data_IF_731734105425
#
_entry.id   IF_731734105425
#
_cell.length_a   1.000
_cell.length_b   1.000
_cell.length_c   1.000
_cell.angle_alpha   90.00
_cell.angle_beta   90.00
_cell.angle_gamma   90.00
#
_symmetry.space_group_name_H-M   'P 1'
#
loop_
_entity.id
_entity.type
_entity.pdbx_description
1 polymer ?
#
# COMPACT_ATOMS: atom_id res chain seq x y z
N UNK A 1 -13.97 -8.33 -13.78
CA UNK A 1 -12.80 -8.81 -14.97
C UNK A 1 -11.80 -7.65 -15.91
N UNK A 2 -13.02 -6.84 -16.33
CA UNK A 2 -12.45 -5.84 -16.95
C UNK A 2 -11.38 -4.94 -16.43
N UNK A 3 -11.71 -4.37 -14.64
CA UNK A 3 -11.04 -3.51 -14.02
C UNK A 3 -10.22 -4.30 -13.63
N UNK A 4 -9.92 -5.44 -13.48
CA UNK A 4 -8.88 -5.86 -13.17
C UNK A 4 -7.44 -6.08 -13.66
N UNK A 5 -8.40 -6.33 -15.05
CA UNK A 5 -7.44 -6.29 -16.46
C UNK A 5 -6.65 -5.47 -16.73
N UNK A 6 -7.26 -3.78 -16.92
CA UNK A 6 -6.99 -2.77 -16.93
C UNK A 6 -5.89 -2.15 -16.09
N UNK A 7 -6.03 -2.38 -14.68
CA UNK A 7 -5.34 -2.30 -13.56
C UNK A 7 -4.09 -2.78 -13.81
N UNK A 8 -4.11 -4.36 -13.85
CA UNK A 8 -2.91 -5.06 -13.28
C UNK A 8 -1.92 -4.87 -14.79
N UNK A 9 -2.41 -4.23 -15.91
CA UNK A 9 -2.09 -4.13 -17.21
C UNK A 9 -0.92 -2.75 -17.39
N UNK A 10 -1.76 -1.46 -16.85
CA UNK A 10 -1.46 -0.44 -16.36
C UNK A 10 -0.28 -0.48 -15.69
N UNK A 11 -0.44 -0.97 -14.08
CA UNK A 11 0.37 -1.01 -13.41
C UNK A 11 1.95 -2.04 -13.11
N UNK A 12 1.57 -2.69 -14.66
CA UNK A 12 2.14 -3.90 -14.37
C UNK A 12 2.10 -4.62 -12.95
N UNK A 13 1.54 -5.20 -12.18
CA UNK A 13 1.02 -5.86 -11.47
C UNK A 13 0.59 -7.31 -12.12
N UNK A 14 0.73 -8.54 -11.19
CA UNK A 14 -0.07 -9.93 -11.80
C UNK A 14 -1.51 -9.72 -10.95
N UNK A 15 -1.48 -9.52 -9.95
CA UNK A 15 -3.10 -9.77 -9.08
C UNK A 15 -3.41 -8.30 -8.78
N UNK A 16 -4.91 -8.40 -8.66
CA UNK A 16 -4.98 -7.28 -7.60
C UNK A 16 -6.83 -8.11 -6.92
N UNK A 17 -6.75 -7.92 -5.46
CA UNK A 17 -8.04 -8.33 -4.53
C UNK A 17 -9.00 -6.82 -4.42
N UNK A 18 -9.80 -6.26 -4.70
CA UNK A 18 -11.26 -5.46 -4.72
C UNK A 18 -11.83 -5.21 -3.74
N UNK A 19 -11.53 -4.47 -2.81
CA UNK A 19 -12.86 -3.91 -1.71
C UNK A 19 -13.56 -2.40 -1.91
N UNK A 20 -13.70 -2.21 -0.40
CA UNK A 20 -14.64 -0.55 -0.09
C UNK A 20 -14.03 0.13 -0.06
N UNK A 21 -12.82 0.87 0.47
CA UNK A 21 -11.59 1.81 1.45
C UNK A 21 -10.64 1.46 0.99
N UNK A 22 -9.44 2.37 1.38
CA UNK A 22 -8.59 2.53 1.60
C UNK A 22 -7.70 1.76 2.79
N UNK A 23 -8.76 2.11 3.56
CA UNK A 23 -8.38 0.97 5.29
C UNK A 23 -8.24 -0.01 4.80
N UNK A 24 -9.24 -0.16 4.39
CA UNK A 24 -9.72 -2.25 3.70
C UNK A 24 -8.46 -3.14 2.51
N UNK A 25 -8.09 -1.97 1.64
CA UNK A 25 -6.65 -2.15 1.05
C UNK A 25 -5.66 -2.16 1.65
N UNK A 26 -5.47 -1.43 2.69
CA UNK A 26 -4.29 -0.81 3.52
C UNK A 26 -4.15 -2.52 4.23
N UNK A 27 -5.24 -3.05 4.99
CA UNK A 27 -5.82 -4.15 5.83
C UNK A 27 -5.17 -5.19 4.98
N UNK A 28 -5.41 -5.30 3.65
CA UNK A 28 -5.13 -6.60 2.93
C UNK A 28 -3.81 -6.64 2.69
N UNK A 29 -3.33 -5.39 2.18
CA UNK A 29 -1.76 -5.28 1.90
C UNK A 29 -0.92 -5.96 3.22
N UNK A 30 -1.63 -5.22 4.25
CA UNK A 30 -0.68 -5.58 5.44
C UNK A 30 -1.03 -7.15 5.93
N UNK A 31 -2.08 -7.81 5.54
CA UNK A 31 -2.22 -9.28 5.67
C UNK A 31 -1.16 -10.14 4.52
N UNK A 32 -1.65 -9.77 3.68
CA UNK A 32 -0.35 -10.37 2.11
C UNK A 32 0.93 -10.14 2.48
N UNK A 33 1.26 -9.33 3.23
CA UNK A 33 2.77 -8.94 3.65
C UNK A 33 3.15 -9.85 4.49
N UNK A 34 2.39 -10.11 5.60
CA UNK A 34 2.68 -11.19 7.05
C UNK A 34 2.60 -11.92 6.37
N UNK A 35 1.46 -12.65 5.48
CA UNK A 35 1.43 -14.21 5.11
C UNK A 35 2.35 -14.62 4.36
N UNK A 36 3.10 -13.76 3.32
CA UNK A 36 4.21 -14.14 2.73
C UNK A 36 5.58 -14.29 3.66
N UNK A 37 5.74 -13.31 4.12
CA UNK A 37 6.76 -13.65 5.64
C UNK A 37 6.39 -14.68 5.68
N UNK A 38 5.08 -15.44 6.66
CA UNK A 38 4.95 -16.48 7.59
C UNK A 38 5.44 -17.46 6.91
N UNK A 39 4.90 -17.31 5.38
CA UNK A 39 5.29 -18.57 4.87
C UNK A 39 6.74 -19.07 4.60
N UNK A 40 7.36 -17.81 4.58
CA UNK A 40 9.04 -18.22 3.84
C UNK A 40 9.55 -18.56 5.26
N UNK A 41 9.64 -17.76 6.06
CA UNK A 41 10.55 -17.24 7.26
C UNK A 41 9.88 -17.83 8.61
N UNK A 42 8.12 -18.40 9.04
CA UNK A 42 7.67 -18.42 10.11
C UNK A 42 7.39 -17.21 10.97
N UNK A 43 7.08 -17.76 12.06
CA UNK A 43 6.15 -16.51 12.81
C UNK A 43 6.96 -14.98 13.15
N UNK A 44 7.97 -14.87 13.58
CA UNK A 44 9.07 -14.12 14.04
C UNK A 44 9.42 -12.80 12.80
N UNK A 45 9.06 -13.08 12.18
CA UNK A 45 9.42 -11.78 11.30
C UNK A 45 7.75 -11.05 10.05
N UNK A 46 7.43 -10.28 11.05
CA UNK A 46 6.06 -9.52 10.91
C UNK A 46 5.52 -8.54 10.97
N UNK A 47 7.26 -7.49 11.50
CA UNK A 47 6.88 -6.22 11.52
C UNK A 47 6.95 -5.23 10.33
N UNK A 48 6.22 -4.51 10.28
CA UNK A 48 5.48 -3.22 9.15
C UNK A 48 6.56 -2.20 9.49
N UNK A 49 7.09 -1.28 8.89
CA UNK A 49 7.95 -0.26 9.21
C UNK A 49 7.03 1.10 8.31
N UNK A 50 6.88 2.13 8.83
CA UNK A 50 5.86 3.13 8.11
C UNK A 50 6.62 4.49 8.41
N UNK A 51 6.16 5.18 7.79
CA UNK A 51 6.95 6.58 8.18
C UNK A 51 6.22 7.45 9.32
N UNK A 52 6.53 8.37 10.18
CA UNK A 52 6.53 9.72 11.02
C UNK A 52 5.00 10.44 9.53
N UNK A 53 4.43 10.93 9.94
CA UNK A 53 3.57 11.51 9.71
C UNK A 53 2.67 11.01 8.71
N UNK A 54 2.29 9.83 8.22
CA UNK A 54 1.90 8.76 7.43
C UNK A 54 -0.08 8.61 7.63
N UNK A 55 -0.44 8.67 6.43
CA UNK A 55 -1.81 8.04 6.85
C UNK A 55 -2.12 7.09 6.30
N UNK A 56 -2.17 5.46 6.62
CA UNK A 56 -2.89 4.42 6.13
C UNK A 56 -4.57 3.70 6.42
N UNK A 57 -5.19 4.88 7.56
CA UNK A 57 -6.63 4.08 7.36
C UNK A 57 -7.17 4.48 9.00
N UNK A 58 -8.14 4.22 9.13
CA UNK A 58 -8.97 4.42 10.52
C UNK A 58 -9.00 2.80 11.20
N UNK A 59 -9.01 1.79 10.82
CA UNK A 59 -9.31 0.52 11.35
C UNK A 59 -7.82 -0.03 12.19
N UNK A 60 -8.09 -0.67 12.90
CA UNK A 60 -7.43 -0.99 13.93
C UNK A 60 -5.38 -1.08 13.30
N UNK A 61 -5.48 -2.20 12.13
CA UNK A 61 -4.29 -2.16 12.00
C UNK A 61 -3.90 -0.78 11.22
N UNK A 62 -4.35 -0.59 10.06
CA UNK A 62 -3.94 0.73 9.16
C UNK A 62 -4.06 1.55 10.17
N UNK A 63 -4.41 2.33 11.54
CA UNK A 63 -4.45 3.15 11.99
C UNK A 63 -3.44 3.06 13.36
N UNK A 64 -2.44 1.53 13.40
CA UNK A 64 -1.80 1.31 13.63
C UNK A 64 -0.06 1.59 13.14
N UNK A 65 -0.48 1.56 11.76
CA UNK A 65 0.35 1.83 10.86
C UNK A 65 0.72 3.70 10.26
N UNK A 66 -0.74 4.23 11.00
CA UNK A 66 -0.48 5.70 11.01
C UNK A 66 0.51 5.96 11.32
N UNK A 67 1.90 6.89 10.93
CA UNK A 67 2.38 7.31 12.10
C UNK A 67 2.04 8.62 12.35
N UNK A 68 0.98 9.13 13.17
CA UNK A 68 0.59 10.52 13.51
C UNK A 68 0.07 9.69 14.95
N UNK A 69 0.77 10.27 15.95
CA UNK A 69 0.87 10.27 17.34
C UNK A 69 -0.60 10.82 18.01
N UNK A 70 -1.43 11.70 17.17
CA UNK A 70 -3.18 12.24 17.45
C UNK A 70 -3.76 11.70 17.62
N UNK A 71 -3.72 10.00 16.68
CA UNK A 71 -4.61 9.41 16.59
C UNK A 71 -4.47 7.72 17.17
N UNK A 72 -3.67 8.03 18.19
CA UNK A 72 -3.32 6.58 18.69
C UNK A 72 -3.97 6.91 20.45
N UNK A 73 -4.78 7.51 20.46
CA UNK A 73 -5.28 7.65 22.13
C UNK A 73 -6.32 6.97 22.91
N UNK A 74 -7.27 6.09 21.71
CA UNK A 74 -8.31 6.09 22.90
C UNK A 74 -8.44 4.02 22.60
N UNK A 75 -7.54 3.86 21.64
CA UNK A 75 -8.13 2.52 20.77
C UNK A 75 -7.52 1.30 21.35
N UNK A 76 -6.71 1.10 22.41
CA UNK A 76 -6.01 0.07 22.82
C UNK A 76 -6.91 -1.31 23.35
N UNK A 77 -6.00 -2.16 22.93
CA UNK A 77 -5.01 -2.31 22.26
C UNK A 77 -4.70 -2.36 21.04
N UNK A 78 -3.26 -1.86 20.59
CA UNK A 78 -3.13 -1.66 19.15
C UNK A 78 -2.71 -3.18 18.88
N UNK A 79 -2.70 -3.86 17.68
CA UNK A 79 -2.07 -4.60 16.98
C UNK A 79 -0.11 -4.73 17.04
N UNK A 80 0.15 -5.70 16.99
CA UNK A 80 1.76 -5.27 17.41
C UNK A 80 2.37 -5.32 15.92
N UNK A 81 3.64 -5.31 16.03
CA UNK A 81 4.47 -5.73 15.05
C UNK A 81 4.24 -4.15 13.92
N UNK A 82 4.47 -2.89 13.87
CA UNK A 82 4.46 -1.69 13.44
C UNK A 82 5.40 -0.67 14.55
N UNK A 83 6.31 -0.56 13.12
CA UNK A 83 7.33 0.64 13.85
C UNK A 83 7.17 1.91 13.23
N UNK A 84 7.57 3.08 13.42
CA UNK A 84 7.71 4.46 12.52
C UNK A 84 8.98 4.89 12.63
N UNK A 85 9.44 5.42 11.49
CA UNK A 85 10.71 6.42 10.99
C UNK A 85 10.58 7.87 10.41
N UNK A 86 11.70 8.37 10.54
CA UNK A 86 11.15 9.65 9.77
C UNK A 86 11.85 9.39 8.35
N UNK A 87 10.39 10.28 7.51
CA UNK A 87 10.70 10.12 6.38
C UNK A 87 11.51 11.03 5.62
N UNK A 88 12.13 10.46 4.47
CA UNK A 88 13.27 10.97 3.60
C UNK A 88 14.85 11.17 4.99
N UNK A 89 14.86 10.36 5.62
CA UNK A 89 15.82 9.80 6.34
C UNK A 89 16.26 8.01 6.28
N UNK A 90 17.13 8.12 5.44
CA UNK A 90 17.60 6.54 5.51
C UNK A 90 18.41 6.28 6.66
N UNK A 91 19.30 6.94 7.71
CA UNK A 91 19.80 6.23 8.55
C UNK A 91 18.43 6.05 10.01
N UNK A 92 17.56 7.29 9.67
CA UNK A 92 16.76 6.75 10.66
C UNK A 92 16.00 5.35 10.07
N UNK A 93 15.91 4.78 8.95
CA UNK A 93 15.48 3.09 8.46
C UNK A 93 16.67 2.54 9.37
N UNK A 94 17.65 2.31 8.60
CA UNK A 94 18.64 1.56 9.38
C UNK A 94 18.77 1.50 10.18
N UNK A 95 18.24 2.54 11.21
CA UNK A 95 18.18 1.96 13.04
C UNK A 95 17.00 1.02 13.44
N UNK A 96 16.14 1.51 12.52
CA UNK A 96 14.84 0.66 12.81
C UNK A 96 14.94 -1.33 12.17
N UNK A 97 15.66 -0.97 10.98
CA UNK A 97 15.96 -2.35 10.91
C UNK A 97 16.37 -3.70 11.88
N UNK A 98 15.98 -4.64 11.43
CA UNK A 98 15.60 -5.89 12.00
C UNK A 98 15.45 -6.95 11.54
N UNK A 99 15.82 -8.25 12.24
CA UNK A 99 15.57 -9.29 11.23
C UNK A 99 13.95 -9.96 11.23
N UNK A 100 12.83 -9.00 11.97
CA UNK A 100 11.65 -9.32 12.08
C UNK A 100 10.80 -8.55 11.47
N UNK A 101 11.25 -7.26 10.51
CA UNK A 101 10.92 -6.48 9.43
C UNK A 101 10.67 -7.37 8.20
N UNK A 102 9.20 -7.62 7.77
CA UNK A 102 8.86 -8.07 7.02
C UNK A 102 8.63 -7.31 5.72
N UNK A 103 7.70 -5.58 5.55
CA UNK A 103 8.00 -4.72 5.02
C UNK A 103 8.27 -3.17 5.45
N UNK A 104 8.13 -3.04 4.22
CA UNK A 104 7.98 -0.98 4.66
C UNK A 104 6.91 -0.49 3.76
N UNK A 105 6.15 0.48 4.30
CA UNK A 105 5.15 0.88 3.65
C UNK A 105 5.32 2.50 3.70
N UNK A 106 4.93 3.04 2.89
CA UNK A 106 4.98 4.28 2.24
C UNK A 106 3.74 5.12 1.33
N UNK A 107 3.60 6.64 1.52
CA UNK A 107 3.07 7.25 0.64
C UNK A 107 4.08 7.75 -0.44
N UNK A 108 4.20 7.87 -2.02
CA UNK A 108 4.88 8.80 -2.28
C UNK A 108 4.93 10.18 -2.13
N UNK A 109 3.74 10.56 -1.85
CA UNK A 109 3.64 12.05 -0.91
C UNK A 109 2.55 11.73 0.35
N UNK A 110 3.23 11.96 1.40
CA UNK A 110 2.10 11.98 2.77
C UNK A 110 1.08 13.00 2.70
N UNK A 111 0.24 12.62 1.94
CA UNK A 111 -1.10 14.07 1.57
C UNK A 111 -1.94 14.60 2.98
N UNK A 112 -2.25 13.95 4.22
CA UNK A 112 -2.48 13.85 5.32
C UNK A 112 -1.46 14.72 6.20
N UNK A 113 -0.46 14.02 5.87
CA UNK A 113 0.96 14.28 6.94
C UNK A 113 1.49 16.26 6.61
N UNK A 114 0.79 16.98 5.64
CA UNK A 114 1.10 18.09 5.35
C UNK A 114 1.29 18.43 3.81
N UNK A 115 1.07 17.41 2.98
CA UNK A 115 1.59 17.33 1.79
C UNK A 115 3.35 17.47 1.58
N UNK A 116 3.77 16.08 1.89
CA UNK A 116 5.20 16.06 1.84
C UNK A 116 5.80 15.35 0.94
N UNK A 117 6.75 15.30 -0.29
CA UNK A 117 6.87 14.61 -1.15
C UNK A 117 8.28 13.82 -0.72
N UNK A 118 8.46 12.22 -0.99
CA UNK A 118 9.48 11.64 -0.85
C UNK A 118 10.81 12.11 -1.54
N UNK A 119 11.82 11.81 -1.63
CA UNK A 119 12.79 12.16 -2.16
C UNK A 119 13.22 11.13 -3.52
N UNK A 120 13.86 11.14 -4.53
CA UNK A 120 13.75 9.96 -5.53
C UNK A 120 15.03 9.25 -4.88
N UNK A 121 16.08 9.80 -3.87
CA UNK A 121 17.32 9.19 -3.61
C UNK A 121 17.03 8.42 -2.53
N UNK A 122 16.10 8.84 -1.54
CA UNK A 122 15.86 8.17 -0.36
C UNK A 122 15.26 7.16 -0.69
N UNK A 123 14.05 6.99 -1.78
CA UNK A 123 13.02 6.03 -2.06
C UNK A 123 13.51 4.71 -3.15
N UNK A 124 14.76 4.86 -3.52
CA UNK A 124 15.81 4.15 -4.46
C UNK A 124 16.59 3.38 -3.63
N UNK A 125 17.24 4.01 -2.07
CA UNK A 125 18.12 3.61 -1.26
C UNK A 125 17.21 2.58 -0.44
N UNK A 126 15.56 3.31 -0.12
CA UNK A 126 14.56 1.96 1.08
C UNK A 126 14.47 0.91 -0.09
N UNK A 127 14.38 0.96 -1.30
CA UNK A 127 14.44 0.66 -2.97
C UNK A 127 15.06 -1.14 -2.65
N UNK A 128 16.66 -0.61 -2.42
CA UNK A 128 17.65 -1.41 -2.62
C UNK A 128 17.86 -2.05 -1.49
N UNK A 129 17.61 -1.66 -0.20
CA UNK A 129 17.27 -2.54 0.74
C UNK A 129 16.55 -3.38 0.96
N UNK A 130 15.41 -3.04 0.68
CA UNK A 130 14.15 -4.05 0.47
C UNK A 130 14.39 -5.35 -0.23
N UNK A 131 14.95 -5.02 -1.36
CA UNK A 131 15.46 -6.06 -2.62
C UNK A 131 16.61 -6.85 -1.90
N UNK A 132 17.63 -6.46 -1.49
CA UNK A 132 18.56 -7.02 -0.29
C UNK A 132 18.45 -8.13 0.80
N UNK A 133 17.14 -7.56 1.51
CA UNK A 133 16.77 -8.03 2.76
C UNK A 133 15.28 -8.93 2.60
N UNK A 134 15.39 -9.00 1.20
CA UNK A 134 13.99 -9.94 1.02
C UNK A 134 12.52 -9.24 1.95
N UNK A 135 12.56 -7.79 1.90
CA UNK A 135 11.50 -6.56 2.43
C UNK A 135 10.58 -6.52 1.77
N UNK A 136 9.06 -6.42 2.12
CA UNK A 136 8.34 -6.27 0.86
C UNK A 136 7.91 -4.27 0.94
N UNK A 137 8.39 -4.15 -0.67
CA UNK A 137 7.86 -2.60 -0.79
C UNK A 137 6.39 -2.51 -0.84
N UNK A 138 5.58 -1.59 0.03
CA UNK A 138 4.16 -1.02 -0.21
C UNK A 138 4.15 0.23 -0.63
N UNK A 139 3.55 0.26 -1.64
CA UNK A 139 3.24 1.79 -1.97
C UNK A 139 1.21 2.47 -1.59
N UNK A 140 1.26 2.80 -0.60
CA UNK A 140 0.07 3.59 -0.18
C UNK A 140 -0.35 4.55 -1.22
N UNK A 141 -1.14 3.98 -2.66
CA UNK A 141 -1.54 4.93 -3.58
C UNK A 141 -2.94 5.39 -3.57
N UNK A 142 -3.48 5.38 -2.27
CA UNK A 142 -4.98 6.12 -2.06
C UNK A 142 -5.15 6.67 -2.40
N UNK A 143 -4.00 8.05 -2.06
CA UNK A 143 -4.22 9.33 -2.26
C UNK A 143 -3.54 10.09 -3.19
N UNK A 144 -2.17 9.73 -3.56
CA UNK A 144 -1.64 9.77 -4.84
C UNK A 144 -1.57 9.18 -5.78
N UNK A 145 -2.26 7.76 -6.11
CA UNK A 145 -2.55 7.38 -7.15
C UNK A 145 -4.03 7.92 -8.24
N UNK A 146 -4.09 7.46 -8.93
CA UNK A 146 -5.11 7.26 -10.18
C UNK A 146 -4.70 8.71 -10.94
N UNK A 147 -3.49 9.54 -11.05
CA UNK A 147 -3.58 10.58 -11.55
C UNK A 147 -2.85 11.53 -10.87
N UNK A 148 -3.84 11.55 -9.51
CA UNK A 148 -3.60 13.00 -8.73
C UNK A 148 -2.44 13.69 -9.09
N UNK A 149 -0.67 12.71 -9.23
CA UNK A 149 0.68 13.61 -9.24
C UNK A 149 0.71 13.53 -10.46
N UNK A 150 -0.09 13.29 -11.51
CA UNK A 150 0.05 13.22 -13.20
C UNK A 150 1.03 12.32 -13.94
N UNK A 151 0.61 11.41 -12.72
CA UNK A 151 1.10 10.11 -13.20
C UNK A 151 0.09 9.04 -12.95
N UNK A 152 -0.06 7.72 -13.16
CA UNK A 152 -1.03 6.89 -13.15
C UNK A 152 -1.34 6.77 -11.48
N UNK A 153 0.55 6.25 -11.25
CA UNK A 153 0.93 6.43 -9.56
C UNK A 153 1.99 7.08 -9.34
N UNK A 154 1.88 7.33 -8.17
CA UNK A 154 2.86 8.39 -7.61
C UNK A 154 4.52 7.78 -7.41
N UNK A 155 4.58 6.89 -7.36
CA UNK A 155 5.84 5.86 -6.91
C UNK A 155 6.80 6.02 -8.28
N UNK A 156 5.64 5.77 -9.60
CA UNK A 156 6.35 6.03 -10.99
C UNK A 156 7.58 7.08 -10.84
N UNK A 157 7.61 8.23 -10.08
CA UNK A 157 8.55 9.46 -10.10
C UNK A 157 9.94 8.86 -9.86
N UNK A 158 10.08 7.61 -9.25
CA UNK A 158 11.21 6.99 -8.37
C UNK A 158 11.90 6.43 -9.44
N UNK A 159 11.02 5.39 -10.51
CA UNK A 159 11.46 4.03 -11.10
C UNK A 159 12.12 2.69 -10.48
N UNK A 160 10.85 2.76 -9.71
CA UNK A 160 11.17 1.24 -8.18
C UNK A 160 9.68 0.18 -8.83
N UNK A 161 10.08 -0.36 -8.46
CA UNK A 161 9.01 -1.83 -8.64
C UNK A 161 8.29 -2.24 -7.51
N UNK A 162 7.43 -1.76 -6.79
CA UNK A 162 6.94 -1.99 -5.19
C UNK A 162 6.27 -3.38 -5.61
N UNK A 163 6.53 -3.90 -4.56
CA UNK A 163 5.51 -5.79 -4.29
C UNK A 163 3.78 -5.31 -3.82
N UNK A 164 3.42 -4.37 -3.42
CA UNK A 164 2.14 -4.28 -3.37
C UNK A 164 2.06 -2.56 -3.65
N UNK A 165 0.46 -2.38 -4.31
CA UNK A 165 0.35 -1.20 -4.76
C UNK A 165 -0.98 -1.18 -3.94
N UNK A 166 -1.74 -0.31 -2.97
CA UNK A 166 -3.13 0.11 -2.57
C UNK A 166 -3.62 1.37 -3.34
N UNK A 167 -5.02 1.46 -3.70
CA UNK A 167 -5.84 2.05 -4.38
C UNK A 167 -6.90 2.24 -3.70
N UNK A 168 -7.61 3.53 -3.94
CA UNK A 168 -9.26 3.95 -3.27
C UNK A 168 -9.21 5.41 -3.67
N UNK A 169 -10.33 5.94 -3.26
CA UNK A 169 -10.28 7.64 -3.43
C UNK A 169 -10.87 7.85 -5.17
N UNK A 170 -9.43 8.54 -5.31
CA UNK A 170 -9.73 8.53 -7.33
C UNK A 170 -10.11 7.51 -8.14
N UNK A 171 -9.65 5.99 -8.13
CA UNK A 171 -10.01 5.15 -8.41
C UNK A 171 -12.14 4.95 -8.29
N UNK A 172 -12.55 5.76 -7.63
CA UNK A 172 -14.25 5.20 -7.80
C UNK A 172 -15.18 6.84 -7.99
N UNK A 173 -14.14 7.55 -8.42
CA UNK A 173 -14.64 9.37 -8.72
C UNK A 173 -15.69 9.38 -7.76
N UNK A 174 -15.75 8.92 -6.45
CA UNK A 174 -16.85 9.16 -5.25
C UNK A 174 -17.93 8.02 -5.14
N UNK A 175 -17.49 6.98 -5.53
CA UNK A 175 -17.78 5.63 -4.94
C UNK A 175 -17.13 4.91 -4.58
N UNK A 176 -17.60 4.10 -3.21
CA UNK A 176 -16.62 3.45 -2.91
C UNK A 176 -16.34 2.06 -3.08
N UNK A 177 -15.31 2.33 -3.75
CA UNK A 177 -13.86 0.80 -4.20
C UNK A 177 -12.91 1.62 -3.46
N UNK A 178 -11.93 -0.02 -3.23
CA UNK A 178 -10.23 0.11 -2.93
C UNK A 178 -9.69 -1.10 -3.50
N UNK A 179 -8.68 -1.11 -3.38
CA UNK A 179 -8.02 -2.43 -3.76
C UNK A 179 -6.63 -2.54 -3.28
N UNK A 180 -6.35 -3.81 -3.48
CA UNK A 180 -4.73 -3.90 -3.90
C UNK A 180 -3.95 -4.91 -4.58
N UNK A 181 -3.02 -4.50 -5.43
CA UNK A 181 -2.68 -5.07 -6.55
C UNK A 181 -1.35 -5.57 -5.55
N UNK A 182 -1.02 -6.67 -6.70
CA UNK A 182 0.52 -7.33 -6.07
C UNK A 182 1.53 -8.11 -7.23
N UNK A 183 2.79 -7.70 -6.91
CA UNK A 183 3.77 -8.46 -8.13
C UNK A 183 3.38 -9.87 -8.10
N UNK A 184 4.01 -10.31 -9.48
CA UNK A 184 4.15 -11.97 -9.77
C UNK A 184 4.36 -12.63 -8.61
N UNK A 185 5.85 -12.20 -7.68
CA UNK A 185 5.83 -13.19 -6.19
C UNK A 185 4.76 -13.22 -4.82
N UNK A 186 4.17 -12.29 -5.00
CA UNK A 186 3.09 -12.82 -3.88
C UNK A 186 1.49 -13.21 -4.70
N UNK A 187 1.83 -13.74 -5.95
CA UNK A 187 0.42 -13.84 -6.73
C UNK A 187 -0.21 -15.14 -6.16
N UNK A 188 0.33 -15.71 -5.77
CA UNK A 188 -0.33 -17.09 -5.05
C UNK A 188 -0.44 -17.45 -3.56
N UNK A 189 0.06 -16.13 -2.99
CA UNK A 189 0.40 -16.23 -1.36
C UNK A 189 -0.79 -15.95 -0.94
N UNK A 190 -2.21 -15.55 -1.11
CA UNK A 190 -3.78 -15.92 -0.62
C UNK A 190 -4.18 -16.92 -1.38
N UNK A 191 -4.76 -17.87 -0.68
CA UNK A 191 -5.35 -19.13 -0.98
C UNK A 191 -7.24 -18.36 -0.87
N UNK A 192 -8.38 -19.46 -1.34
CA UNK A 192 -9.25 -19.33 -0.94
C UNK A 192 -9.63 -19.14 0.75
N UNK A 193 -10.59 -18.19 1.30
CA UNK A 193 -10.62 -18.21 2.29
C UNK A 193 -9.55 -17.62 3.67
N UNK A 194 -8.11 -17.13 3.07
CA UNK A 194 -7.18 -16.03 3.45
C UNK A 194 -7.55 -15.00 3.56
N UNK A 195 -8.70 -14.01 3.11
CA UNK A 195 -9.05 -12.97 3.05
C UNK A 195 -10.35 -12.70 1.96
N UNK A 196 -11.19 -11.85 1.96
CA UNK A 196 -12.74 -11.09 2.26
C UNK A 196 -13.39 -10.63 1.97
N UNK A 197 -14.33 -10.23 1.13
CA UNK A 197 -15.06 -8.69 1.51
C UNK A 197 -16.39 -9.29 0.91
N UNK A 198 -17.19 -8.52 1.10
CA UNK A 198 -18.73 -8.76 0.77
C UNK A 198 -19.37 -7.85 -0.61
N UNK A 199 -18.96 -6.50 -0.74
CA UNK A 199 -18.85 -6.12 -1.47
C UNK A 199 -17.98 -5.35 -2.65
N UNK A 200 -16.73 -5.94 -2.14
CA UNK A 200 -15.66 -5.14 -3.16
C UNK A 200 -15.60 -6.11 -4.15
N UNK A 201 -15.42 -5.23 -5.15
CA UNK A 201 -15.58 -5.69 -6.90
C UNK A 201 -17.16 -5.55 -7.29
N UNK A 202 -17.90 -4.91 -6.77
CA UNK A 202 -19.54 -5.08 -6.72
C UNK A 202 -19.67 -4.67 -8.75
N UNK A 203 -20.28 -5.03 -9.40
CA UNK A 203 -20.49 -4.74 -10.66
C UNK A 203 -20.71 -2.75 -11.58
N UNK A 204 -21.38 -2.72 -10.25
CA UNK A 204 -21.71 -0.99 -10.28
C UNK A 204 -20.50 0.26 -9.96
N UNK A 205 -19.58 0.34 -8.88
CA UNK A 205 -18.56 0.46 -9.35
C UNK A 205 -17.32 0.52 -9.84
N UNK A 206 -17.35 -0.92 -9.99
CA UNK A 206 -16.22 -1.56 -11.30
C UNK A 206 -16.72 -0.49 -12.57
N UNK A 207 -17.78 -0.30 -12.65
CA UNK A 207 -18.10 0.06 -14.22
C UNK A 207 -17.75 1.28 -13.97
N UNK A 208 -18.04 1.92 -12.81
CA UNK A 208 -17.43 3.59 -12.88
C UNK A 208 -16.04 3.49 -12.71
N UNK A 209 -15.53 2.95 -11.97
CA UNK A 209 -14.17 3.00 -12.33
C UNK A 209 -13.18 2.51 -13.27
N UNK A 210 -13.77 1.62 -14.26
CA UNK A 210 -13.14 1.67 -15.66
C UNK A 210 -13.35 2.89 -16.30
N UNK A 211 -14.25 3.75 -16.32
CA UNK A 211 -15.01 4.98 -16.60
C UNK A 211 -13.51 6.16 -16.32
N UNK A 212 -13.01 6.32 -15.03
CA UNK A 212 -12.01 6.55 -14.38
C UNK A 212 -10.74 6.52 -14.99
N UNK A 213 -10.49 5.12 -15.19
CA UNK A 213 -9.50 4.53 -16.09
C UNK A 213 -9.07 5.36 -17.39
N UNK A 214 -10.54 5.71 -18.01
CA UNK A 214 -10.33 5.61 -19.34
C UNK A 214 -10.14 7.20 -19.30
N UNK A 215 -10.61 7.99 -18.43
CA UNK A 215 -10.86 9.58 -18.68
C UNK A 215 -9.57 9.65 -18.55
N UNK A 216 -8.82 9.33 -17.00
CA UNK A 216 -7.53 9.49 -16.60
C UNK A 216 -6.08 9.51 -17.68
N UNK A 217 -6.54 8.50 -18.11
CA UNK A 217 -5.66 8.33 -19.28
C UNK A 217 -5.63 9.41 -20.78
N UNK A 218 -6.55 10.04 -20.98
CA UNK A 218 -6.82 10.73 -21.88
C UNK A 218 -5.47 11.85 -21.54
N UNK A 219 -5.87 12.24 -20.28
CA UNK A 219 -5.00 13.60 -19.75
C UNK A 219 -3.59 12.90 -18.86
N UNK A 220 -3.26 12.21 -18.95
CA UNK A 220 -1.94 11.47 -18.38
C UNK A 220 -1.41 11.25 -19.68
#
# INVERSE_FOLDING_TARGET
LKLAEELTKKSKMSKVFFCNSGAEANEGAIKLARKYSFDKYGLNRNKILTLNDSFHGRTLAALTATGQDKFHNYYFPFPEGFDHFEANNIEALKDKLSDDVCAIMMESIQGEGGVNPLNKDFVNEVYNICREKDILLIFDEVQCGIGRTGKLFGYEYFDVKPDIVTVAKGLGAGLPIGGFLCSEKLSEVFNPGDHGTTFGGNPAVCSGALVVLDLSLIHI
#
